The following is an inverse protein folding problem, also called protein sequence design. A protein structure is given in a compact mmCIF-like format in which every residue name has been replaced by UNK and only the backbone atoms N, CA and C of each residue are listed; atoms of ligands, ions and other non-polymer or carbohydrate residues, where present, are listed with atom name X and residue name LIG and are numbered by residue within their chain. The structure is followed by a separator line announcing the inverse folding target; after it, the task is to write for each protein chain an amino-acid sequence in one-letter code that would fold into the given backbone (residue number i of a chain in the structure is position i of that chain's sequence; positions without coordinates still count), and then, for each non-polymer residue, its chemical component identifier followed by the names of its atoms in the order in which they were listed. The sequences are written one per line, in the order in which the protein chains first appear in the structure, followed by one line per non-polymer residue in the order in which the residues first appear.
data_IF_934280646183
#
_entry.id   IF_934280646183
#
_cell.length_a   1.000
_cell.length_b   1.000
_cell.length_c   1.000
_cell.angle_alpha   90.00
_cell.angle_beta   90.00
_cell.angle_gamma   90.00
#
_symmetry.space_group_name_H-M   'P 1'
#
loop_
_entity.id
_entity.type
_entity.pdbx_description
1 polymer ?
#
# COMPACT_ATOMS: atom_id res chain seq x y z
N UNK A 1 16.69 4.95 2.47
CA UNK A 1 15.57 4.65 3.62
C UNK A 1 14.41 5.68 3.19
N UNK A 2 12.90 4.85 3.61
CA UNK A 2 12.06 4.77 3.36
C UNK A 2 11.53 6.40 3.18
N UNK A 3 11.99 7.44 3.71
CA UNK A 3 12.20 8.51 3.79
C UNK A 3 12.02 9.42 2.35
N UNK A 4 12.75 8.80 2.14
CA UNK A 4 13.42 9.41 -0.04
C UNK A 4 12.60 8.65 -0.76
N UNK A 5 11.88 7.73 -0.72
CA UNK A 5 11.03 7.05 -1.48
C UNK A 5 9.65 7.34 -1.28
N UNK A 6 9.21 8.01 -0.24
CA UNK A 6 7.81 8.76 0.16
C UNK A 6 7.73 10.34 -0.11
N UNK A 7 9.18 11.23 -0.16
CA UNK A 7 8.96 12.29 -0.96
C UNK A 7 9.39 12.35 -2.50
N UNK A 8 10.06 11.11 -2.57
CA UNK A 8 10.14 11.09 -4.70
C UNK A 8 8.59 10.72 -5.10
N UNK A 9 8.39 9.82 -4.44
CA UNK A 9 6.83 9.27 -4.77
C UNK A 9 5.83 10.43 -4.77
N UNK A 10 5.67 11.55 -3.44
CA UNK A 10 4.87 12.46 -3.36
C UNK A 10 5.47 13.65 -4.62
N UNK A 11 6.63 13.76 -5.03
CA UNK A 11 6.89 15.16 -5.88
C UNK A 11 6.02 14.42 -6.91
N UNK A 12 6.31 12.89 -7.43
CA UNK A 12 5.97 12.71 -8.56
C UNK A 12 4.55 12.83 -8.94
N UNK A 13 3.85 12.22 -7.78
CA UNK A 13 2.17 12.59 -7.88
C UNK A 13 1.64 14.05 -7.97
N UNK A 14 2.36 15.14 -7.63
CA UNK A 14 2.21 16.32 -7.64
C UNK A 14 2.71 17.31 -8.67
N UNK A 15 3.37 16.57 -9.56
CA UNK A 15 4.25 16.85 -10.83
C UNK A 15 5.40 18.12 -9.93
N UNK A 16 5.97 17.41 -9.18
CA UNK A 16 6.83 18.95 -8.88
C UNK A 16 8.64 18.91 -9.47
N UNK A 17 9.28 19.55 -9.59
CA UNK A 17 10.14 19.66 -9.90
C UNK A 17 11.51 20.05 -9.12
N UNK A 18 11.11 20.68 -7.60
CA UNK A 18 11.93 21.03 -6.93
C UNK A 18 11.22 20.63 -5.79
N UNK A 19 12.39 20.41 -4.53
CA UNK A 19 11.76 19.83 -2.72
C UNK A 19 11.56 21.34 -2.17
N UNK A 20 11.62 22.37 -2.74
CA UNK A 20 11.55 23.89 -2.44
C UNK A 20 9.70 23.56 -2.30
N UNK A 21 8.55 23.13 -3.64
CA UNK A 21 7.36 23.06 -3.65
C UNK A 21 6.75 22.28 -2.08
N UNK A 22 7.55 20.91 -2.24
CA UNK A 22 7.04 20.27 -1.40
C UNK A 22 7.71 20.67 0.18
N UNK A 23 8.34 21.28 0.45
CA UNK A 23 8.53 21.86 1.48
C UNK A 23 7.74 22.98 2.02
N UNK A 24 7.37 23.69 0.51
CA UNK A 24 6.07 24.78 1.38
C UNK A 24 4.86 24.26 1.55
N UNK A 25 4.54 23.14 0.82
CA UNK A 25 3.43 22.32 1.10
C UNK A 25 3.26 21.98 2.40
N UNK A 26 4.50 21.38 3.26
CA UNK A 26 4.40 20.92 4.55
C UNK A 26 4.59 21.75 5.42
N UNK A 27 4.77 23.25 4.79
CA UNK A 27 4.84 24.36 5.94
C UNK A 27 6.50 24.11 6.77
N UNK A 28 7.47 23.66 6.00
CA UNK A 28 8.60 23.39 6.92
C UNK A 28 9.60 24.40 5.57
N UNK A 29 10.73 24.80 6.57
CA UNK A 29 11.75 24.82 5.43
C UNK A 29 12.60 24.31 4.71
N UNK A 30 13.24 24.56 3.45
CA UNK A 30 13.83 23.91 2.13
C UNK A 30 14.57 23.20 3.34
N UNK A 31 15.84 23.52 3.91
CA UNK A 31 17.01 23.06 4.76
C UNK A 31 16.34 20.79 5.19
N UNK A 32 15.12 21.68 6.10
CA UNK A 32 14.18 20.23 6.24
C UNK A 32 14.25 19.28 5.40
N UNK A 33 13.99 19.56 4.05
CA UNK A 33 13.71 18.10 3.33
C UNK A 33 15.20 17.77 3.07
N UNK A 34 16.32 18.60 3.04
CA UNK A 34 17.29 18.19 2.69
C UNK A 34 17.78 16.91 3.94
N UNK A 35 17.75 17.66 4.81
CA UNK A 35 17.86 16.95 6.26
C UNK A 35 17.14 15.69 6.60
N UNK A 36 15.97 15.46 6.07
CA UNK A 36 14.97 14.47 6.19
C UNK A 36 16.02 13.17 5.09
N UNK A 37 16.18 14.03 3.58
CA UNK A 37 16.57 13.34 2.60
C UNK A 37 18.01 12.47 3.29
N UNK A 38 18.83 13.02 3.97
CA UNK A 38 20.19 12.82 4.52
C UNK A 38 19.88 12.02 5.78
N UNK A 39 18.73 11.29 6.09
CA UNK A 39 18.18 10.67 7.52
C UNK A 39 18.83 11.51 8.77
N UNK A 40 19.13 12.70 8.74
CA UNK A 40 19.48 13.12 9.81
C UNK A 40 18.55 13.79 10.87
N UNK A 41 17.38 13.88 9.98
CA UNK A 41 15.68 14.26 10.77
C UNK A 41 14.73 13.52 10.15
N UNK A 42 13.89 12.95 10.88
CA UNK A 42 12.71 11.79 10.44
C UNK A 42 11.61 12.34 10.36
N UNK A 43 11.03 11.99 9.34
CA UNK A 43 9.64 12.80 8.64
C UNK A 43 8.82 12.30 10.15
N UNK A 44 7.89 13.44 10.48
CA UNK A 44 6.83 13.24 11.68
C UNK A 44 5.85 12.33 11.05
N UNK A 45 4.53 11.71 11.76
CA UNK A 45 3.71 11.11 11.11
C UNK A 45 2.34 11.72 10.58
N UNK A 46 2.34 13.02 10.95
CA UNK A 46 1.64 13.54 10.40
C UNK A 46 2.02 14.27 8.78
N UNK A 47 3.23 14.34 8.67
CA UNK A 47 4.02 14.83 7.31
C UNK A 47 3.92 13.63 6.30
N UNK A 48 4.07 12.63 7.13
CA UNK A 48 3.73 11.06 6.21
C UNK A 48 2.83 10.72 5.50
N UNK A 49 1.13 10.67 6.65
CA UNK A 49 0.00 10.55 6.58
C UNK A 49 -0.15 11.33 5.16
N UNK A 50 -0.04 12.61 5.52
CA UNK A 50 0.02 14.00 4.10
C UNK A 50 0.15 13.50 3.13
N UNK A 51 1.32 13.07 2.93
CA UNK A 51 2.23 12.90 1.43
C UNK A 51 1.68 11.79 1.09
N UNK A 52 1.63 10.84 2.10
CA UNK A 52 0.58 9.42 1.64
C UNK A 52 -0.42 9.52 0.96
N UNK A 53 -1.46 10.26 1.34
CA UNK A 53 -2.88 10.48 1.04
C UNK A 53 -2.90 10.76 -0.34
N UNK A 54 -1.98 11.73 -0.59
CA UNK A 54 -1.59 12.77 -1.82
C UNK A 54 -0.71 11.94 -2.91
N UNK A 55 -0.44 10.73 -2.26
CA UNK A 55 1.12 10.48 -3.40
C UNK A 55 0.06 9.02 -3.79
N UNK A 56 -0.99 8.91 -3.44
CA UNK A 56 -1.80 7.30 -3.33
C UNK A 56 -0.89 6.16 -3.13
N UNK A 57 -0.24 6.56 -1.89
CA UNK A 57 0.05 5.28 -0.77
C UNK A 57 -0.38 4.68 0.70
N UNK A 58 -0.40 3.87 0.51
CA UNK A 58 -1.63 3.84 2.00
C UNK A 58 -1.00 4.14 2.85
N UNK A 59 -1.84 4.99 3.59
CA UNK A 59 -1.02 5.65 4.74
C UNK A 59 -0.30 4.71 6.10
N UNK A 60 -1.03 3.46 5.87
CA UNK A 60 -0.23 2.58 6.81
C UNK A 60 1.37 2.15 6.39
N UNK A 61 1.29 2.07 5.20
CA UNK A 61 2.27 1.45 4.64
C UNK A 61 3.22 2.80 4.82
N UNK A 62 3.18 3.96 4.55
CA UNK A 62 4.24 5.20 4.62
C UNK A 62 4.26 5.06 5.98
N UNK A 63 3.76 5.33 7.45
CA UNK A 63 3.62 5.40 8.57
C UNK A 63 4.89 4.07 9.22
N UNK A 64 4.87 2.61 8.82
CA UNK A 64 5.48 1.90 8.85
C UNK A 64 6.74 1.71 8.25
N UNK A 65 6.67 2.16 6.99
CA UNK A 65 8.34 2.15 6.63
C UNK A 65 9.36 3.63 6.72
N UNK A 66 8.41 4.82 7.29
CA UNK A 66 9.10 6.07 8.49
C UNK A 66 9.46 5.36 9.91
N UNK A 67 9.12 4.14 10.22
CA UNK A 67 9.31 3.58 11.53
C UNK A 67 10.52 2.90 11.40
N UNK A 68 9.95 2.13 10.72
CA UNK A 68 11.46 1.60 9.93
C UNK A 68 12.72 1.87 10.23
N UNK A 69 13.01 3.47 9.21
CA UNK A 69 14.11 3.97 9.11
C UNK A 69 14.95 4.47 10.60
N UNK A 70 13.55 4.46 11.83
CA UNK A 70 13.97 5.60 12.99
C UNK A 70 14.81 4.24 13.93
N UNK A 71 14.53 3.27 13.45
CA UNK A 71 15.86 2.10 14.16
C UNK A 71 16.34 1.67 13.64
N UNK A 72 17.63 1.34 14.32
CA UNK A 72 18.94 0.83 14.11
C UNK A 72 18.91 -0.15 13.80
N UNK A 73 18.32 -0.99 15.01
CA UNK A 73 18.29 -2.43 15.69
C UNK A 73 17.85 -3.25 14.34
N UNK A 74 18.75 -4.12 13.66
CA UNK A 74 18.29 -4.64 13.01
C UNK A 74 16.68 -5.89 13.10
N UNK A 75 17.05 -6.54 14.12
CA UNK A 75 15.74 -7.27 14.76
C UNK A 75 14.47 -5.80 14.43
N UNK A 76 14.57 -5.14 14.97
CA UNK A 76 13.13 -4.19 15.08
C UNK A 76 13.02 -4.26 13.10
N UNK A 77 13.73 -3.78 12.74
CA UNK A 77 13.61 -3.31 11.39
C UNK A 77 12.90 -4.73 10.77
N UNK A 78 13.47 -5.98 10.79
CA UNK A 78 13.00 -6.99 10.74
C UNK A 78 11.25 -7.37 10.93
N UNK A 79 11.00 -7.11 12.16
CA UNK A 79 9.95 -7.30 12.64
C UNK A 79 8.49 -5.93 11.79
N UNK A 80 8.96 -4.87 11.76
CA UNK A 80 8.39 -3.87 10.88
C UNK A 80 8.30 -4.04 9.06
N UNK A 81 9.20 -5.10 8.62
CA UNK A 81 9.21 -5.96 7.41
C UNK A 81 7.91 -6.90 7.53
N UNK A 82 8.12 -7.81 8.39
CA UNK A 82 7.25 -9.02 8.56
C UNK A 82 5.43 -8.33 8.82
N UNK A 83 5.38 -7.33 10.10
CA UNK A 83 3.99 -6.78 9.61
C UNK A 83 3.70 -5.76 7.97
N UNK A 84 4.67 -5.37 7.50
CA UNK A 84 3.93 -4.61 6.37
C UNK A 84 3.80 -5.93 5.56
N UNK A 85 4.75 -7.29 5.00
CA UNK A 85 4.59 -8.01 4.44
C UNK A 85 2.76 -8.61 4.76
N UNK A 86 2.71 -8.97 6.02
CA UNK A 86 0.87 -9.60 6.64
C UNK A 86 0.42 -8.77 6.40
N UNK A 87 0.33 -7.68 6.29
CA UNK A 87 -0.81 -6.29 5.71
C UNK A 87 -0.52 -6.67 4.19
N UNK A 88 0.12 -6.55 3.75
CA UNK A 88 -0.19 -7.03 2.18
C UNK A 88 -0.75 -8.31 1.20
N UNK A 89 0.04 -9.59 1.97
CA UNK A 89 -0.86 -10.79 1.88
C UNK A 89 -1.88 -10.65 2.43
N UNK A 90 -2.36 -10.05 3.39
CA UNK A 90 -4.11 -10.46 3.32
C UNK A 90 -4.88 -9.77 2.54
N UNK A 91 -4.85 -9.10 1.42
CA UNK A 91 -5.77 -8.64 0.35
C UNK A 91 -6.25 -9.85 -1.28
N UNK A 92 -4.87 -11.10 -1.03
CA UNK A 92 -5.46 -11.90 -1.96
C UNK A 92 -6.21 -12.94 -1.35
N UNK A 93 -6.22 -13.58 -0.14
CA UNK A 93 -7.16 -14.30 0.19
C UNK A 93 -8.39 -14.32 0.10
N UNK A 94 -9.11 -13.03 0.72
CA UNK A 94 -10.54 -12.78 0.37
C UNK A 94 -11.10 -12.73 -0.64
N UNK A 95 -10.80 -12.91 -2.22
CA UNK A 95 -11.07 -12.66 -3.48
C UNK A 95 -11.28 -14.07 -4.05
N UNK A 96 -10.25 -14.65 -3.54
CA UNK A 96 -10.36 -16.22 -4.48
C UNK A 96 -10.98 -17.14 -4.31
N UNK A 97 -11.36 -17.33 -2.49
CA UNK A 97 -12.19 -18.25 -2.35
C UNK A 97 -13.80 -17.78 -2.80
N UNK A 98 -14.14 -16.80 -3.05
CA UNK A 98 -15.61 -16.58 -3.54
C UNK A 98 -15.92 -16.50 -5.07
N UNK A 99 -14.90 -16.40 -5.60
CA UNK A 99 -14.81 -16.79 -7.37
C UNK A 99 -15.05 -18.21 -7.42
N UNK A 100 -14.13 -18.68 -6.89
CA UNK A 100 -14.18 -20.45 -7.20
C UNK A 100 -15.27 -21.15 -7.04
N UNK A 101 -16.38 -20.56 -5.62
CA UNK A 101 -17.20 -21.29 -5.39
C UNK A 101 -18.47 -20.92 -5.97
N UNK A 102 -18.62 -19.79 -6.72
CA UNK A 102 -19.50 -19.54 -7.46
C UNK A 102 -19.25 -20.18 -8.83
N UNK A 103 -18.52 -19.98 -9.74
CA UNK A 103 -18.27 -20.84 -10.89
C UNK A 103 -18.20 -22.05 -10.88
N UNK A 104 -18.54 -23.33 -9.59
CA UNK A 104 -18.50 -24.19 -9.39
C UNK A 104 -20.28 -24.64 -9.20
N UNK A 105 -20.48 -23.58 -8.69
CA UNK A 105 -22.55 -23.91 -8.82
C UNK A 105 -23.14 -23.57 -10.07
N UNK A 106 -22.59 -22.50 -11.00
CA UNK A 106 -23.19 -22.25 -12.36
C UNK A 106 -23.11 -23.64 -13.18
N UNK A 107 -22.08 -24.01 -13.23
CA UNK A 107 -21.73 -25.38 -14.18
C UNK A 107 -22.31 -26.48 -13.55
N UNK A 108 -22.85 -26.77 -11.97
CA UNK A 108 -23.68 -28.00 -11.47
C UNK A 108 -25.02 -28.05 -12.07
N UNK A 109 -25.82 -26.23 -12.20
CA UNK A 109 -26.91 -26.18 -12.06
C UNK A 109 -27.03 -26.35 -13.62
N UNK A 110 -26.29 -26.01 -14.39
CA UNK A 110 -26.45 -26.29 -16.15
C UNK A 110 -26.91 -27.65 -16.85
N UNK A 111 -25.70 -28.83 -15.53
CA UNK A 111 -25.87 -30.08 -16.30
C UNK A 111 -27.53 -30.71 -15.83
N UNK A 112 -27.84 -30.46 -14.22
CA UNK A 112 -29.12 -30.93 -14.03
C UNK A 112 -30.28 -30.17 -14.86
N UNK A 113 -30.02 -29.05 -15.38
CA UNK A 113 -31.32 -28.30 -16.23
C UNK A 113 -31.10 -29.70 -18.00
N UNK A 114 -30.27 -29.78 -17.78
CA UNK A 114 -30.03 -30.58 -19.06
C UNK A 114 -31.13 -31.86 -19.15
N UNK A 115 -30.34 -32.85 -18.40
CA UNK A 115 -30.97 -33.67 -17.75
C UNK A 115 -32.91 -34.07 -17.58
N UNK A 116 -33.10 -32.81 -17.28
CA UNK A 116 -34.37 -32.26 -16.79
C UNK A 116 -35.03 -32.46 -18.24
N UNK A 117 -34.30 -31.53 -19.37
CA UNK A 117 -34.57 -31.60 -20.28
C UNK A 117 -34.73 -32.26 -21.43
N UNK A 118 -34.29 -33.20 -21.35
CA UNK A 118 -34.30 -34.87 -21.87
C UNK A 118 -34.99 -35.64 -21.75
N UNK A 119 -35.54 -35.82 -20.31
CA UNK A 119 -36.50 -36.43 -19.61
C UNK A 119 -37.38 -35.82 -20.15
N UNK A 120 -38.53 -35.04 -20.49
CA UNK A 120 -39.03 -34.36 -20.88
C UNK A 120 -39.48 -34.57 -22.71
N UNK A 121 -38.75 -35.19 -23.42
CA UNK A 121 -38.64 -35.33 -24.94
C UNK A 121 -38.65 -37.05 -25.11
N UNK A 122 -38.77 -37.92 -23.95
CA UNK A 122 -38.44 -39.11 -24.36
C UNK A 122 -39.91 -39.58 -23.58
#
# INVERSE_FOLDING_TARGET
MYANYLLDSYKSAMNYVQDKQIAHDLNVTPARISEMRKGKRYISDSEAVFMAEHANIDPKEALLGCHSDRNENPKIKQLWKDIAKKLNCQGIHAFTMTFLASGLMVTSLSGIISECALCTLC
#
